data_IF_060959499885
#
_entry.id   IF_060959499885
#
_cell.length_a   1.000
_cell.length_b   1.000
_cell.length_c   1.000
_cell.angle_alpha   90.00
_cell.angle_beta   90.00
_cell.angle_gamma   90.00
#
_symmetry.space_group_name_H-M   'P 1'
#
loop_
_entity.id
_entity.type
_entity.pdbx_description
1 polymer ?
#
# COMPACT_ATOMS: atom_id res chain seq x y z
N UNK A 1 -32.31 -21.38 -17.53
CA UNK A 1 -30.71 -20.48 -17.54
C UNK A 1 -30.22 -20.99 -16.04
N UNK A 2 -29.10 -21.19 -15.52
CA UNK A 2 -28.61 -21.54 -14.25
C UNK A 2 -27.76 -20.68 -13.97
N UNK A 3 -27.75 -19.51 -13.79
CA UNK A 3 -26.43 -18.19 -13.25
C UNK A 3 -26.22 -18.49 -12.12
N UNK A 4 -25.05 -18.99 -11.91
CA UNK A 4 -24.24 -19.38 -10.89
C UNK A 4 -23.40 -17.70 -10.79
N UNK A 5 -23.11 -17.56 -9.42
CA UNK A 5 -22.53 -16.55 -8.78
C UNK A 5 -21.28 -17.10 -8.18
N UNK A 6 -20.22 -16.12 -7.56
CA UNK A 6 -19.14 -16.85 -6.17
C UNK A 6 -19.25 -15.18 -5.63
N UNK A 7 -19.72 -15.50 -4.22
CA UNK A 7 -20.01 -14.57 -2.99
C UNK A 7 -18.79 -14.42 -2.10
N UNK A 8 -17.91 -13.12 -1.69
CA UNK A 8 -17.31 -13.27 -1.05
C UNK A 8 -17.78 -12.04 0.26
N UNK A 9 -17.56 -12.90 1.27
CA UNK A 9 -18.03 -11.90 2.48
C UNK A 9 -16.80 -11.65 3.39
N UNK A 10 -16.55 -10.26 3.56
CA UNK A 10 -15.40 -9.70 4.05
C UNK A 10 -16.05 -8.60 5.36
N UNK A 11 -15.04 -8.37 6.21
CA UNK A 11 -15.24 -7.56 7.57
C UNK A 11 -15.51 -5.83 6.64
N UNK A 12 -15.96 -5.31 7.60
CA UNK A 12 -16.05 -3.98 7.11
C UNK A 12 -14.89 -3.01 7.09
N UNK A 13 -13.90 -2.75 5.63
CA UNK A 13 -12.91 -2.03 5.86
C UNK A 13 -13.36 -0.62 6.46
N UNK A 14 -14.19 0.05 6.20
CA UNK A 14 -14.40 1.47 5.88
C UNK A 14 -14.43 2.01 4.55
N UNK A 15 -14.21 3.00 4.37
CA UNK A 15 -14.13 3.57 2.90
C UNK A 15 -12.98 3.77 2.03
N UNK A 16 -13.18 3.67 1.20
CA UNK A 16 -12.17 4.02 0.10
C UNK A 16 -10.96 5.00 0.08
N UNK A 17 -10.17 5.24 0.60
CA UNK A 17 -8.59 6.15 0.94
C UNK A 17 -9.06 7.82 0.37
N UNK A 18 -9.38 7.63 -0.92
CA UNK A 18 -9.90 8.44 -1.77
C UNK A 18 -10.72 9.28 -1.06
N UNK A 19 -12.00 8.94 -0.15
CA UNK A 19 -12.94 9.22 0.31
C UNK A 19 -12.84 9.58 1.88
N UNK A 20 -12.02 9.16 2.14
CA UNK A 20 -11.79 8.96 3.59
C UNK A 20 -11.14 10.54 4.06
N UNK A 21 -11.86 11.00 5.09
CA UNK A 21 -11.43 12.60 5.23
C UNK A 21 -10.47 12.52 6.83
N UNK A 22 -9.34 12.71 6.47
CA UNK A 22 -8.20 12.51 7.69
C UNK A 22 -8.16 13.95 8.40
N UNK A 23 -8.62 13.86 9.51
CA UNK A 23 -8.37 14.92 10.97
C UNK A 23 -6.99 15.28 11.70
N UNK A 24 -5.51 14.12 11.35
CA UNK A 24 -4.45 14.56 11.15
C UNK A 24 -3.41 14.12 10.25
N UNK A 25 -2.43 14.32 10.36
CA UNK A 25 -1.33 14.39 9.60
C UNK A 25 -0.84 12.86 9.89
N UNK A 26 -0.79 12.68 11.32
CA UNK A 26 -0.57 10.93 11.89
C UNK A 26 -1.00 10.38 11.49
N UNK A 27 -2.51 10.49 11.30
CA UNK A 27 -3.71 9.57 10.44
C UNK A 27 -3.35 9.25 9.05
N UNK A 28 -2.80 10.17 8.34
CA UNK A 28 -2.22 9.91 6.74
C UNK A 28 -0.74 8.92 7.09
N UNK A 29 -0.33 9.48 7.76
CA UNK A 29 1.27 8.23 8.31
C UNK A 29 1.46 6.94 8.63
N UNK A 30 0.15 6.86 9.63
CA UNK A 30 -0.59 5.70 9.87
C UNK A 30 -0.79 5.18 9.07
N UNK A 31 -1.46 4.96 8.49
CA UNK A 31 -2.33 4.96 6.94
C UNK A 31 -0.94 3.98 6.47
N UNK A 32 -0.40 4.84 6.04
CA UNK A 32 1.03 4.58 4.75
C UNK A 32 1.92 3.62 5.90
N UNK A 33 1.95 3.95 6.64
CA UNK A 33 2.88 2.87 8.01
C UNK A 33 2.33 1.41 7.77
N UNK A 34 0.60 1.30 8.24
CA UNK A 34 -0.08 0.11 8.47
C UNK A 34 0.16 -0.85 6.87
N UNK A 35 -0.08 -0.42 5.46
CA UNK A 35 0.24 -0.56 4.26
C UNK A 35 1.65 -1.30 3.91
N UNK A 36 2.49 -0.28 4.05
CA UNK A 36 3.79 -1.31 4.16
C UNK A 36 4.11 -2.06 4.86
N UNK A 37 3.58 -1.99 6.06
CA UNK A 37 4.31 -3.29 7.14
C UNK A 37 3.37 -4.33 6.79
N UNK A 38 1.68 -4.64 6.42
CA UNK A 38 1.11 -5.56 5.80
C UNK A 38 1.47 -5.82 4.49
N UNK A 39 2.13 -5.33 3.86
CA UNK A 39 2.95 -5.66 2.62
C UNK A 39 3.98 -6.27 3.07
N UNK A 40 4.98 -5.59 3.78
CA UNK A 40 6.33 -6.53 4.08
C UNK A 40 6.00 -7.79 4.88
N UNK A 41 4.73 -8.49 5.36
CA UNK A 41 4.60 -9.33 6.40
C UNK A 41 4.14 -10.16 4.82
N UNK A 42 3.04 -9.99 3.89
CA UNK A 42 2.69 -10.63 3.17
C UNK A 42 3.60 -11.25 1.88
N UNK A 43 4.80 -10.57 1.35
CA UNK A 43 6.02 -10.03 1.21
C UNK A 43 6.51 -11.25 1.16
N UNK A 44 7.53 -11.48 3.39
CA UNK A 44 7.74 -12.67 3.73
C UNK A 44 7.27 -13.84 3.94
N UNK A 45 5.83 -14.14 3.91
CA UNK A 45 5.56 -15.00 4.21
C UNK A 45 4.70 -15.51 2.77
N UNK A 46 4.51 -15.10 2.18
CA UNK A 46 3.81 -15.18 0.58
C UNK A 46 4.08 -14.99 -0.42
N UNK A 47 5.50 -14.39 -0.40
CA UNK A 47 6.24 -14.14 -2.29
C UNK A 47 4.90 -13.02 -2.78
N UNK A 48 4.49 -11.97 -1.63
CA UNK A 48 3.33 -11.10 -2.16
C UNK A 48 3.29 -10.34 -2.75
N UNK A 49 2.72 -9.71 -3.97
CA UNK A 49 2.33 -8.68 -4.76
C UNK A 49 1.54 -8.26 -4.85
N UNK A 50 0.97 -7.15 -4.60
CA UNK A 50 -0.69 -6.62 -4.66
C UNK A 50 -0.71 -5.98 -6.48
N UNK A 51 -0.19 -5.56 -7.18
CA UNK A 51 0.22 -5.55 -8.02
C UNK A 51 -0.91 -4.60 -8.09
N UNK A 52 -2.12 -4.32 -7.81
CA UNK A 52 -3.01 -3.28 -8.37
C UNK A 52 -3.57 -2.25 -6.97
N UNK A 53 -2.24 -1.56 -6.20
CA UNK A 53 -2.81 -1.01 -4.88
C UNK A 53 -2.85 0.28 -5.05
N UNK A 54 -3.77 0.74 -6.17
CA UNK A 54 -4.48 2.33 -6.33
C UNK A 54 -5.07 2.77 -4.40
N UNK A 55 -5.45 3.93 -4.56
CA UNK A 55 -5.81 4.16 -3.63
C UNK A 55 -7.68 4.12 -3.31
N UNK A 56 -8.32 3.70 -4.67
CA UNK A 56 -9.90 2.76 -4.64
C UNK A 56 -9.71 1.56 -3.55
N UNK A 57 -8.23 0.95 -3.56
CA UNK A 57 -8.04 -0.52 -3.28
C UNK A 57 -7.49 -0.18 -1.70
N UNK A 58 -7.53 0.57 -1.07
CA UNK A 58 -7.19 0.93 0.35
C UNK A 58 -8.28 1.59 1.29
N UNK A 59 -8.62 0.83 2.37
CA UNK A 59 -10.20 1.00 2.85
C UNK A 59 -9.54 1.77 3.93
N UNK A 60 -9.90 2.79 4.68
CA UNK A 60 -9.69 3.60 6.12
C UNK A 60 -11.35 3.58 7.11
N UNK A 61 -11.11 2.86 8.28
CA UNK A 61 -11.73 3.32 9.30
C UNK A 61 -11.25 3.92 10.24
N UNK A 62 -11.96 4.80 11.01
CA UNK A 62 -11.73 5.16 12.28
C UNK A 62 -12.00 3.90 13.42
N UNK A 63 -10.72 3.76 14.41
CA UNK A 63 -11.12 2.52 15.38
C UNK A 63 -10.51 2.74 16.91
N UNK A 64 -10.96 2.21 17.47
CA UNK A 64 -10.90 3.05 19.10
C UNK A 64 -9.73 1.87 20.09
N UNK A 65 -9.04 1.04 19.10
CA UNK A 65 -7.56 -0.01 19.12
C UNK A 65 -6.10 1.54 19.39
N UNK A 66 -5.71 1.28 20.72
CA UNK A 66 -4.66 2.27 20.46
C UNK A 66 -3.37 1.95 19.40
N UNK A 67 -2.87 0.85 19.57
CA UNK A 67 -2.05 0.24 18.58
C UNK A 67 -2.39 -0.92 17.98
N UNK A 68 -1.51 -1.21 16.57
CA UNK A 68 -1.72 -2.29 15.73
C UNK A 68 0.15 -2.58 15.90
N UNK A 69 -0.40 -4.30 15.53
CA UNK A 69 0.72 -5.40 16.02
C UNK A 69 1.15 -5.66 14.47
N UNK A 70 2.20 -5.65 14.13
CA UNK A 70 2.59 -6.73 12.86
C UNK A 70 3.97 -7.48 13.43
N UNK A 71 3.95 -8.42 12.99
CA UNK A 71 5.14 -9.65 12.99
C UNK A 71 5.50 -10.31 11.86
N UNK A 72 7.52 -9.36 11.84
CA UNK A 72 8.05 -9.64 10.77
C UNK A 72 9.51 -10.25 10.95
N UNK A 73 9.55 -11.13 10.32
CA UNK A 73 11.22 -11.72 10.68
C UNK A 73 11.36 -12.51 11.99
N UNK A 74 10.16 -12.90 12.94
CA UNK A 74 9.37 -12.94 14.45
C UNK A 74 9.99 -11.94 15.48
N UNK A 75 10.68 -10.78 14.65
CA UNK A 75 10.17 -9.54 15.54
C UNK A 75 8.84 -8.87 15.60
N UNK A 76 8.61 -8.38 16.72
CA UNK A 76 7.09 -7.78 17.35
C UNK A 76 7.09 -6.11 16.63
N UNK A 77 6.26 -5.27 15.88
CA UNK A 77 6.35 -4.31 15.94
C UNK A 77 4.81 -3.29 16.25
N UNK A 78 5.08 -2.78 17.52
CA UNK A 78 3.30 -2.47 18.08
C UNK A 78 3.82 -1.17 17.30
N UNK A 79 2.76 -0.36 16.60
CA UNK A 79 2.44 1.25 16.46
C UNK A 79 1.50 1.94 16.67
N UNK A 80 1.35 3.06 17.11
CA UNK A 80 0.21 4.03 17.64
C UNK A 80 -1.11 3.42 16.13
N UNK A 81 -2.11 3.31 16.65
CA UNK A 81 -3.13 3.14 15.09
C UNK A 81 -3.42 4.92 14.56
N UNK A 82 -3.35 5.89 15.67
CA UNK A 82 -3.98 7.50 15.49
C UNK A 82 -5.21 7.53 15.21
N UNK A 83 -5.93 5.78 15.85
CA UNK A 83 -7.41 6.30 15.71
C UNK A 83 -8.01 5.84 14.47
N UNK A 84 -6.65 5.42 13.55
CA UNK A 84 -7.07 4.78 12.25
C UNK A 84 -6.53 3.53 11.92
N UNK A 85 -7.84 2.27 11.42
CA UNK A 85 -7.42 1.18 10.62
C UNK A 85 -7.42 1.21 8.92
N UNK A 86 -6.13 0.44 8.75
CA UNK A 86 -6.39 0.46 6.82
C UNK A 86 -6.42 -1.04 6.27
N UNK A 87 -7.17 -0.90 5.42
CA UNK A 87 -7.34 -2.51 5.19
C UNK A 87 -7.30 -2.47 3.68
N UNK A 88 -6.02 -3.26 3.04
CA UNK A 88 -5.88 -3.69 1.56
C UNK A 88 -6.70 -4.55 1.39
N UNK A 89 -7.39 -4.20 0.03
CA UNK A 89 -8.19 -5.09 -0.50
C UNK A 89 -8.52 -5.67 -2.59
N UNK A 90 -9.08 -5.81 -2.79
CA UNK A 90 -9.02 -6.70 -4.35
C UNK A 90 -8.01 -6.89 -5.01
N UNK A 91 -7.47 -8.30 -4.93
CA UNK A 91 -6.83 -9.03 -4.93
C UNK A 91 -6.55 -9.65 -6.63
N UNK A 92 -7.51 -9.14 -7.68
CA UNK A 92 -7.95 -9.25 -8.70
C UNK A 92 -6.52 -9.66 -9.46
N UNK A 93 -5.59 -9.04 -9.48
CA UNK A 93 -4.00 -8.91 -10.52
C UNK A 93 -3.08 -9.21 -9.11
N UNK A 94 -3.42 -9.81 -8.30
CA UNK A 94 -2.33 -9.74 -7.29
C UNK A 94 -1.12 -11.21 -7.48
N UNK A 95 -0.15 -11.27 -6.85
CA UNK A 95 0.44 -12.33 -7.42
C UNK A 95 1.15 -13.11 -5.63
N UNK A 96 0.58 -14.05 -5.32
CA UNK A 96 1.40 -15.02 -4.42
C UNK A 96 1.70 -15.90 -4.38
N UNK A 97 2.79 -16.89 -3.71
CA UNK A 97 3.52 -18.30 -3.22
C UNK A 97 2.74 -18.98 -2.44
N UNK A 98 2.56 -20.13 -2.29
CA UNK A 98 2.21 -21.07 -1.34
C UNK A 98 2.66 -21.90 -1.58
N UNK A 99 3.17 -22.73 -0.41
CA UNK A 99 3.36 -24.26 -0.35
C UNK A 99 4.18 -24.78 -2.04
N UNK A 100 4.98 -23.85 -2.27
CA UNK A 100 5.60 -23.94 -4.16
C UNK A 100 5.01 -23.64 -5.32
N UNK A 101 3.70 -23.58 -4.96
CA UNK A 101 2.42 -23.28 -6.33
C UNK A 101 2.33 -21.69 -6.07
N UNK A 102 2.72 -20.65 -7.38
CA UNK A 102 2.62 -19.50 -7.56
C UNK A 102 0.80 -19.64 -8.28
N UNK A 103 0.55 -18.74 -7.33
CA UNK A 103 -1.12 -17.97 -7.96
C UNK A 103 -1.19 -16.05 -8.49
N UNK A 104 -1.46 -15.97 -9.46
CA UNK A 104 -0.86 -14.97 -9.93
C UNK A 104 -2.65 -14.91 -11.14
N UNK A 105 -2.70 -13.38 -12.00
CA UNK A 105 -3.15 -12.98 -12.70
C UNK A 105 -2.35 -12.92 -13.50
N UNK A 106 -2.49 -13.96 -14.62
CA UNK A 106 -1.38 -13.32 -15.97
C UNK A 106 -2.28 -12.16 -16.95
N UNK A 107 -1.32 -11.20 -17.14
CA UNK A 107 -1.67 -9.80 -17.46
C UNK A 107 -1.14 -9.57 -18.66
N UNK A 108 -0.29 -10.65 -19.34
CA UNK A 108 0.77 -10.46 -20.17
C UNK A 108 0.26 -9.76 -21.43
N UNK A 109 -1.21 -9.99 -21.90
CA UNK A 109 -1.86 -9.70 -23.22
C UNK A 109 -2.60 -8.87 -22.98
N UNK A 110 -2.90 -8.10 -21.66
CA UNK A 110 -3.75 -6.83 -21.55
C UNK A 110 -2.79 -5.86 -21.56
N UNK A 111 -3.04 -5.24 -23.19
CA UNK A 111 -2.71 -4.08 -23.76
C UNK A 111 -3.51 -2.76 -23.01
N UNK A 112 -4.81 -3.39 -23.04
CA UNK A 112 -6.12 -2.11 -22.42
C UNK A 112 -5.56 -1.62 -21.25
N UNK A 113 -4.94 -2.16 -20.01
CA UNK A 113 -3.88 -1.82 -19.16
C UNK A 113 -3.07 -1.31 -18.81
N UNK A 114 -2.34 -0.90 -20.27
CA UNK A 114 -0.79 -0.55 -20.31
C UNK A 114 -0.90 0.37 -20.96
N UNK A 115 -2.00 1.21 -21.67
CA UNK A 115 -2.02 2.14 -22.64
C UNK A 115 -2.53 2.93 -21.50
N UNK A 116 -3.54 3.34 -20.36
CA UNK A 116 -4.06 3.98 -20.21
C UNK A 116 -3.69 5.23 -19.25
N UNK A 117 -4.20 6.25 -19.75
CA UNK A 117 -3.44 7.74 -19.43
C UNK A 117 -3.86 8.78 -18.34
N UNK A 118 -3.44 9.97 -18.04
CA UNK A 118 -4.58 10.79 -17.06
C UNK A 118 -4.32 10.71 -16.17
N UNK A 119 -3.62 9.50 -15.04
CA UNK A 119 -3.13 9.23 -13.82
C UNK A 119 -1.74 7.76 -13.60
N UNK A 120 -1.19 8.75 -12.31
CA UNK A 120 0.15 8.38 -12.29
C UNK A 120 -0.09 7.05 -12.23
N UNK A 121 -1.25 6.18 -11.93
CA UNK A 121 -1.89 4.83 -11.96
C UNK A 121 -1.17 3.94 -13.09
N UNK A 122 -1.25 4.75 -14.07
CA UNK A 122 -1.07 3.99 -15.54
C UNK A 122 0.18 3.62 -15.35
N UNK A 123 0.68 4.52 -14.68
CA UNK A 123 2.64 4.67 -15.04
C UNK A 123 2.93 3.61 -14.06
N UNK A 124 2.61 3.08 -12.93
CA UNK A 124 2.96 2.02 -12.21
C UNK A 124 2.29 1.21 -13.05
N UNK A 125 1.73 0.57 -13.78
CA UNK A 125 1.68 -0.94 -14.39
C UNK A 125 2.19 -0.94 -15.59
N UNK A 126 2.74 0.48 -16.07
CA UNK A 126 4.19 0.08 -17.39
C UNK A 126 5.31 -0.05 -16.60
N UNK A 127 5.66 0.47 -15.16
CA UNK A 127 6.89 0.59 -14.78
C UNK A 127 7.47 -1.53 -14.28
N UNK A 128 5.50 -1.61 -13.40
CA UNK A 128 5.87 -3.45 -13.43
C UNK A 128 6.12 -3.96 -14.60
N UNK A 129 5.22 -3.65 -15.52
CA UNK A 129 5.96 -4.65 -16.98
C UNK A 129 7.07 -4.22 -17.80
N UNK A 130 7.88 -3.33 -17.03
CA UNK A 130 9.15 -3.01 -17.40
C UNK A 130 9.93 -3.71 -16.55
N UNK A 131 9.44 -4.00 -15.13
CA UNK A 131 10.20 -4.27 -14.30
C UNK A 131 10.17 -6.12 -14.36
N UNK A 132 9.36 -6.68 -14.75
CA UNK A 132 9.24 -8.24 -14.65
C UNK A 132 9.47 -8.65 -15.77
N UNK A 133 9.47 -7.96 -16.65
CA UNK A 133 9.99 -8.42 -18.17
C UNK A 133 9.05 -8.64 -18.64
N UNK A 134 7.69 -8.35 -18.31
CA UNK A 134 5.92 -8.96 -19.03
C UNK A 134 6.20 -10.43 -18.30
N UNK A 135 6.97 -10.55 -17.45
CA UNK A 135 6.77 -12.04 -16.50
C UNK A 135 5.47 -12.02 -15.50
N UNK A 136 4.71 -12.56 -15.73
CA UNK A 136 4.04 -12.12 -14.58
C UNK A 136 3.95 -13.60 -13.28
N UNK A 137 4.12 -14.52 -13.10
CA UNK A 137 4.29 -15.22 -12.93
C UNK A 137 5.59 -15.24 -11.71
N UNK A 138 6.33 -14.46 -12.17
CA UNK A 138 7.93 -14.19 -10.89
C UNK A 138 7.45 -13.18 -9.81
N UNK A 139 8.48 -13.35 -9.21
CA UNK A 139 8.42 -12.76 -7.46
C UNK A 139 9.10 -11.58 -8.19
N UNK A 140 8.60 -10.41 -7.93
CA UNK A 140 9.09 -8.67 -8.21
C UNK A 140 8.55 -8.16 -7.11
N UNK A 141 9.31 -7.94 -5.65
CA UNK A 141 8.78 -7.52 -4.66
C UNK A 141 8.63 -6.00 -4.85
N UNK A 142 9.64 -5.39 -5.92
CA UNK A 142 9.56 -4.25 -6.47
C UNK A 142 8.04 -3.34 -6.68
N UNK A 143 7.38 -4.33 -7.59
CA UNK A 143 5.96 -4.00 -7.39
C UNK A 143 5.14 -3.32 -6.31
N UNK A 144 5.17 -3.92 -4.88
CA UNK A 144 4.92 -3.19 -4.27
C UNK A 144 5.57 -1.98 -3.74
N UNK A 145 6.56 -1.83 -4.02
CA UNK A 145 7.38 -0.54 -3.40
C UNK A 145 6.93 0.47 -4.55
N UNK A 146 7.09 0.75 -5.77
CA UNK A 146 6.36 1.28 -7.01
C UNK A 146 4.53 1.98 -6.56
N UNK A 147 4.19 0.88 -5.91
CA UNK A 147 2.77 0.96 -5.30
C UNK A 147 2.76 2.11 -3.75
N UNK A 148 3.29 1.35 -2.88
CA UNK A 148 3.96 2.55 -2.01
C UNK A 148 3.97 4.11 -2.03
N UNK A 149 4.93 3.82 -3.38
CA UNK A 149 5.54 5.34 -3.69
C UNK A 149 4.04 6.18 -4.55
N UNK A 150 3.43 5.26 -5.18
CA UNK A 150 2.03 5.57 -6.27
C UNK A 150 1.14 6.63 -4.44
N UNK A 151 0.73 5.36 -3.65
CA UNK A 151 0.04 5.86 -2.49
C UNK A 151 0.64 6.90 -1.77
N UNK A 152 1.96 7.79 -1.55
CA UNK A 152 2.76 8.43 -1.20
C UNK A 152 2.19 9.89 -2.08
N UNK A 153 2.47 9.67 -3.56
CA UNK A 153 2.23 10.87 -4.06
C UNK A 153 0.59 11.10 -4.34
N UNK A 154 -0.16 10.28 -3.69
CA UNK A 154 -1.90 10.37 -3.94
C UNK A 154 -2.26 11.17 -2.64
N UNK A 155 -1.26 10.51 -1.66
CA UNK A 155 -1.71 11.47 -0.20
C UNK A 155 -1.37 12.99 -0.10
N UNK A 156 0.05 12.92 -1.20
CA UNK A 156 -0.02 14.47 -1.14
C UNK A 156 -0.58 15.90 -2.09
N UNK A 157 -1.56 14.60 -2.96
CA UNK A 157 -2.02 15.35 -3.84
C UNK A 157 -3.60 15.78 -3.03
N UNK A 158 -4.48 14.69 -2.95
CA UNK A 158 -6.10 14.37 -2.52
C UNK A 158 -6.13 14.58 -1.14
N UNK A 159 -4.97 14.83 -0.05
CA UNK A 159 -5.49 14.39 0.94
C UNK A 159 -5.49 16.14 1.60
N UNK A 160 -7.08 16.40 2.07
CA UNK A 160 -7.94 17.64 2.51
C UNK A 160 -7.82 17.48 4.00
N UNK A 161 -6.07 17.85 5.06
CA UNK A 161 -6.67 17.63 6.08
C UNK A 161 -6.01 18.77 6.78
N UNK A 162 -7.18 18.90 7.71
CA UNK A 162 -7.81 20.13 8.43
C UNK A 162 -6.42 20.89 9.25
N UNK A 163 -5.39 21.24 8.73
CA UNK A 163 -4.09 21.28 9.41
C UNK A 163 -3.66 22.87 9.05
N UNK A 164 -3.11 23.42 9.76
CA UNK A 164 -1.95 24.73 9.96
C UNK A 164 -0.97 24.79 8.61
N UNK A 165 -1.25 25.60 7.90
CA UNK A 165 -0.06 25.84 7.04
C UNK A 165 1.43 24.98 7.46
N UNK A 166 2.25 25.30 8.39
CA UNK A 166 3.50 24.81 8.64
C UNK A 166 3.33 23.34 9.07
N UNK A 167 1.90 22.54 9.89
CA UNK A 167 1.71 21.75 9.80
C UNK A 167 1.82 20.62 7.96
N UNK A 168 0.99 21.48 7.25
CA UNK A 168 0.95 20.69 6.06
C UNK A 168 2.06 20.28 5.47
N UNK A 169 3.25 21.62 5.36
CA UNK A 169 4.46 21.67 4.97
C UNK A 169 5.57 20.23 5.89
N UNK A 170 5.31 20.21 6.94
CA UNK A 170 6.08 18.83 7.64
C UNK A 170 5.50 17.87 6.58
N UNK A 171 4.61 17.44 6.84
CA UNK A 171 3.69 16.22 5.95
C UNK A 171 4.07 16.11 4.60
N UNK A 172 4.18 17.12 3.93
CA UNK A 172 4.54 17.35 2.41
C UNK A 172 6.13 17.00 2.54
N UNK A 173 6.98 17.62 3.51
CA UNK A 173 8.14 17.41 3.60
C UNK A 173 8.63 15.74 3.92
N UNK A 174 7.95 15.42 4.90
CA UNK A 174 7.61 14.01 5.25
C UNK A 174 7.48 12.96 4.27
N UNK A 175 6.39 13.36 3.48
CA UNK A 175 5.78 11.90 2.50
C UNK A 175 7.31 12.05 1.03
N UNK A 176 7.36 13.21 0.63
CA UNK A 176 8.40 13.41 -0.02
C UNK A 176 9.88 12.35 -0.01
N UNK A 177 10.44 12.33 1.52
CA UNK A 177 11.31 12.31 2.04
C UNK A 177 11.08 10.06 1.93
N UNK A 178 9.75 10.01 2.18
CA UNK A 178 9.84 8.52 2.62
C UNK A 178 9.30 8.04 0.73
N UNK A 179 9.10 9.06 0.10
CA UNK A 179 8.85 8.38 -1.79
C UNK A 179 10.68 8.50 -2.42
N UNK A 180 11.54 9.41 -1.97
CA UNK A 180 12.91 9.73 -1.87
C UNK A 180 13.97 8.15 -1.06
N UNK A 181 13.18 7.32 -0.20
CA UNK A 181 13.58 6.61 0.50
C UNK A 181 13.34 5.30 -0.33
N UNK A 182 12.12 5.16 -0.02
CA UNK A 182 10.99 3.91 -1.12
C UNK A 182 11.81 3.80 -2.15
N UNK A 183 12.41 4.57 -3.06
CA UNK A 183 13.38 4.43 -4.12
C UNK A 183 14.38 4.01 -3.96
N UNK A 184 15.35 3.32 -2.68
CA UNK A 184 16.54 2.57 -2.67
C UNK A 184 16.30 1.33 -1.94
N UNK A 185 14.81 0.75 -1.78
CA UNK A 185 14.82 -0.47 -1.88
C UNK A 185 14.16 -1.11 -2.54
N UNK A 186 14.33 -2.69 -2.57
CA UNK A 186 14.02 -3.50 -3.47
C UNK A 186 12.26 -4.04 -2.80
N UNK A 187 11.98 -3.73 -2.01
CA UNK A 187 10.45 -5.05 -1.12
C UNK A 187 10.20 -3.88 -0.02
N UNK A 188 8.91 -3.78 0.13
CA UNK A 188 8.47 -3.55 1.75
C UNK A 188 8.99 -3.88 2.46
N UNK A 189 10.04 -4.76 2.34
CA UNK A 189 10.30 -5.73 3.80
C UNK A 189 11.60 -5.06 3.73
N UNK A 190 12.41 -4.86 2.81
CA UNK A 190 13.66 -3.89 3.65
C UNK A 190 13.14 -2.52 3.93
N UNK A 191 12.30 -1.90 3.81
CA UNK A 191 12.31 -0.86 4.15
C UNK A 191 11.07 -0.56 5.04
N UNK A 192 10.62 -2.20 5.86
CA UNK A 192 10.34 -1.90 7.33
C UNK A 192 11.07 -2.09 8.54
N UNK A 193 12.47 -2.51 8.22
CA UNK A 193 13.43 -2.48 9.28
C UNK A 193 13.82 -1.53 9.15
N UNK A 194 13.87 -0.39 8.24
CA UNK A 194 14.67 1.38 8.36
C UNK A 194 13.51 1.80 9.71
N UNK A 195 13.77 1.49 10.35
CA UNK A 195 12.82 2.14 11.75
C UNK A 195 12.64 3.76 12.14
N UNK A 196 14.29 4.58 11.73
CA UNK A 196 14.26 5.90 11.93
C UNK A 196 12.89 6.78 10.69
N UNK A 197 12.22 5.70 9.90
CA UNK A 197 11.08 6.78 9.37
C UNK A 197 9.59 6.40 9.86
N UNK A 198 9.72 5.61 10.89
CA UNK A 198 8.25 4.71 11.23
C UNK A 198 7.71 5.71 12.75
N UNK A 199 8.84 6.35 13.36
CA UNK A 199 8.48 7.00 14.49
C UNK A 199 8.04 8.54 14.05
N UNK A 200 6.25 8.28 14.08
CA UNK A 200 5.65 9.82 13.70
C UNK A 200 5.50 10.83 15.26
N UNK A 201 6.46 9.88 16.41
CA UNK A 201 6.91 10.76 17.31
C UNK A 201 7.85 12.32 16.72
N UNK A 202 8.56 12.24 16.22
CA UNK A 202 8.99 13.28 15.76
C UNK A 202 8.88 14.43 14.91
N UNK A 203 7.31 14.78 14.83
CA UNK A 203 6.33 15.54 13.99
C UNK A 203 6.10 16.29 15.37
N UNK A 204 6.53 16.96 15.69
CA UNK A 204 6.35 18.38 16.81
C UNK A 204 7.09 19.77 16.56
#
# INVERSE_FOLDING_TARGET
DDQLFIVFEFAHGGCALESFKFESQREVLSVLRQIVFALAVAEQELEFEHRDLHIGNVLVKSCEEEEVTFVLDGGKFNFPTEGVIATVIDFTISRLKKDGCAVFCDISTDEGLFEGTGDIQFDVYRDMRIKNGNDWEEYHPETNVLWAKYLCTKLLTTNKVKNSRRAERHLQQHLRRLEQELSKYDSCTDLAFVLDFWDVLDIN
#
